data_IF_081845300229
#
_entry.id   IF_081845300229
#
_cell.length_a   1.000
_cell.length_b   1.000
_cell.length_c   1.000
_cell.angle_alpha   90.00
_cell.angle_beta   90.00
_cell.angle_gamma   90.00
#
_symmetry.space_group_name_H-M   'P 1'
#
loop_
_entity.id
_entity.type
_entity.pdbx_description
1 polymer ?
#
# COMPACT_ATOMS: atom_id res chain seq x y z
N UNK A 1 59.33 19.23 -49.57
CA UNK A 1 58.57 18.48 -50.28
C UNK A 1 57.28 17.61 -49.66
N UNK A 2 57.73 16.51 -48.72
CA UNK A 2 57.00 16.00 -48.02
C UNK A 2 55.82 16.67 -46.95
N UNK A 3 56.22 17.88 -46.26
CA UNK A 3 55.48 18.52 -45.30
C UNK A 3 53.92 19.67 -46.03
N UNK A 4 54.41 19.61 -47.45
CA UNK A 4 53.56 20.63 -47.90
C UNK A 4 52.45 19.62 -48.44
N UNK A 5 52.47 18.01 -48.71
CA UNK A 5 51.53 16.75 -49.27
C UNK A 5 50.69 16.75 -47.98
N UNK A 6 51.48 16.36 -47.02
CA UNK A 6 50.43 16.36 -45.57
C UNK A 6 49.39 17.27 -45.14
N UNK A 7 49.99 18.52 -45.33
CA UNK A 7 49.35 19.94 -45.16
C UNK A 7 47.87 19.71 -46.19
N UNK A 8 48.04 19.61 -47.37
CA UNK A 8 47.56 19.43 -47.99
C UNK A 8 46.38 18.26 -48.12
N UNK A 9 46.41 17.41 -47.62
CA UNK A 9 45.90 15.99 -47.32
C UNK A 9 45.07 16.17 -46.09
N UNK A 10 45.84 16.98 -44.79
CA UNK A 10 44.94 16.90 -43.64
C UNK A 10 43.79 18.53 -44.28
N UNK A 11 43.80 19.32 -45.03
CA UNK A 11 42.99 20.26 -45.63
C UNK A 11 42.34 20.15 -46.47
N UNK A 12 42.14 18.78 -47.20
CA UNK A 12 41.45 18.03 -48.14
C UNK A 12 40.22 17.43 -47.14
N UNK A 13 40.94 16.77 -45.94
CA UNK A 13 40.20 15.90 -45.15
C UNK A 13 38.85 16.47 -44.38
N UNK A 14 39.69 18.13 -43.75
CA UNK A 14 38.84 19.33 -42.69
C UNK A 14 38.11 19.27 -43.71
N UNK A 15 38.04 19.63 -44.81
CA UNK A 15 36.90 20.28 -46.03
C UNK A 15 35.97 19.19 -46.15
N UNK A 16 36.41 18.01 -46.73
CA UNK A 16 35.59 17.22 -46.41
C UNK A 16 34.53 16.69 -45.59
N UNK A 17 35.01 16.73 -44.25
CA UNK A 17 34.35 16.61 -42.68
C UNK A 17 33.46 17.74 -42.47
N UNK A 18 33.79 18.91 -42.84
CA UNK A 18 32.89 20.55 -42.95
C UNK A 18 31.78 20.62 -43.63
N UNK A 19 31.71 19.27 -44.96
CA UNK A 19 30.70 19.00 -46.06
C UNK A 19 29.78 18.60 -45.92
N UNK A 20 30.33 17.36 -45.08
CA UNK A 20 29.67 16.24 -44.82
C UNK A 20 28.63 16.53 -43.68
N UNK A 21 29.53 17.59 -42.42
CA UNK A 21 28.58 17.72 -41.50
C UNK A 21 27.57 18.93 -41.60
N UNK A 22 27.99 19.29 -42.85
CA UNK A 22 26.64 20.97 -42.91
C UNK A 22 25.87 20.06 -44.15
N UNK A 23 25.98 18.93 -44.75
CA UNK A 23 25.09 17.77 -45.36
C UNK A 23 23.85 17.42 -44.56
N UNK A 24 24.58 16.90 -43.44
CA UNK A 24 24.16 15.91 -42.16
C UNK A 24 23.31 17.00 -41.94
N UNK A 25 23.80 18.17 -40.93
CA UNK A 25 22.61 19.34 -40.38
C UNK A 25 21.84 19.35 -41.49
N UNK A 26 21.65 20.04 -42.79
CA UNK A 26 20.75 20.16 -43.55
C UNK A 26 19.61 19.11 -43.87
N UNK A 27 19.85 17.92 -43.83
CA UNK A 27 19.08 16.81 -43.94
C UNK A 27 18.10 16.87 -42.52
N UNK A 28 18.65 17.04 -41.89
CA UNK A 28 18.09 16.76 -40.11
C UNK A 28 17.03 18.36 -39.91
N UNK A 29 17.46 19.39 -40.60
CA UNK A 29 16.92 20.47 -40.45
C UNK A 29 15.10 20.29 -41.27
N UNK A 30 15.39 19.34 -42.43
CA UNK A 30 14.52 18.62 -43.20
C UNK A 30 13.31 17.99 -42.73
N UNK A 31 14.01 16.80 -41.81
CA UNK A 31 12.93 16.01 -41.53
C UNK A 31 12.54 16.97 -40.46
N UNK A 32 12.77 17.74 -39.38
CA UNK A 32 12.07 18.43 -38.48
C UNK A 32 11.22 19.21 -39.56
N UNK A 33 11.62 19.82 -40.31
CA UNK A 33 10.45 20.94 -40.83
C UNK A 33 8.97 20.44 -41.34
N UNK A 34 9.74 19.12 -42.18
CA UNK A 34 8.43 17.82 -42.67
C UNK A 34 7.61 18.02 -41.56
N UNK A 35 8.64 16.85 -40.40
CA UNK A 35 7.76 16.58 -38.91
C UNK A 35 6.62 17.83 -38.26
N UNK A 36 7.28 18.97 -38.60
CA UNK A 36 6.70 20.07 -38.02
C UNK A 36 5.35 20.43 -38.61
N UNK A 37 5.28 20.52 -40.29
CA UNK A 37 4.44 19.98 -41.13
C UNK A 37 3.15 19.89 -41.07
N UNK A 38 3.46 18.16 -40.92
CA UNK A 38 2.71 17.07 -40.35
C UNK A 38 2.02 17.38 -39.33
N UNK A 39 2.80 17.62 -38.09
CA UNK A 39 2.21 17.67 -36.85
C UNK A 39 1.20 18.91 -36.96
N UNK A 40 1.29 20.08 -37.52
CA UNK A 40 0.60 21.51 -37.66
C UNK A 40 -0.76 20.61 -38.80
N UNK A 41 -0.84 20.23 -40.18
CA UNK A 41 -1.59 19.85 -40.70
C UNK A 41 -2.28 18.63 -39.69
N UNK A 42 -2.22 17.40 -38.33
CA UNK A 42 -2.68 16.81 -37.70
C UNK A 42 -3.54 18.17 -36.27
N UNK A 43 -2.99 18.94 -36.33
CA UNK A 43 -3.74 19.62 -34.80
C UNK A 43 -4.87 20.40 -35.84
N UNK A 44 -4.55 20.98 -37.43
CA UNK A 44 -5.57 21.49 -37.86
C UNK A 44 -7.11 20.79 -38.18
N UNK A 45 -7.16 19.61 -38.66
CA UNK A 45 -7.94 18.76 -38.38
C UNK A 45 -8.73 18.23 -37.31
N UNK A 46 -8.00 18.08 -36.33
CA UNK A 46 -8.22 17.89 -34.90
C UNK A 46 -8.96 19.11 -34.61
N UNK A 47 -8.92 20.35 -35.14
CA UNK A 47 -9.82 21.66 -34.70
C UNK A 47 -10.51 21.58 -35.41
N UNK A 48 -10.91 21.03 -36.48
CA UNK A 48 -11.97 20.92 -37.67
C UNK A 48 -13.06 20.09 -36.72
N UNK A 49 -11.97 18.87 -36.40
CA UNK A 49 -13.04 17.79 -36.02
C UNK A 49 -13.78 18.42 -34.42
N UNK A 50 -12.99 19.19 -34.20
CA UNK A 50 -13.44 19.48 -32.62
C UNK A 50 -14.38 20.86 -32.71
N UNK A 51 -14.41 21.88 -33.78
CA UNK A 51 -15.41 22.52 -34.13
C UNK A 51 -16.73 22.13 -34.26
N UNK A 52 -16.83 20.64 -35.70
CA UNK A 52 -17.81 20.05 -35.96
C UNK A 52 -18.65 19.53 -34.70
N UNK A 53 -17.98 19.65 -33.35
CA UNK A 53 -19.32 18.86 -32.60
C UNK A 53 -20.36 19.82 -32.56
N UNK A 54 -21.31 19.32 -33.15
CA UNK A 54 -22.85 19.81 -33.08
C UNK A 54 -23.21 20.24 -31.94
N UNK A 55 -23.90 21.06 -31.85
CA UNK A 55 -24.82 21.77 -30.75
C UNK A 55 -25.63 20.86 -29.70
N UNK A 56 -25.94 20.01 -30.06
CA UNK A 56 -26.31 18.58 -29.42
C UNK A 56 -26.41 18.92 -27.92
N UNK A 57 -25.24 19.25 -27.05
CA UNK A 57 -24.58 19.62 -26.03
C UNK A 57 -25.50 20.17 -25.28
N UNK A 58 -26.36 21.35 -26.06
CA UNK A 58 -27.16 21.88 -25.06
C UNK A 58 -28.80 21.20 -24.80
N UNK A 59 -28.88 20.34 -25.60
CA UNK A 59 -29.93 19.41 -25.39
C UNK A 59 -29.71 18.30 -23.84
N UNK A 60 -28.84 17.91 -24.11
CA UNK A 60 -28.05 17.06 -22.62
C UNK A 60 -27.96 17.59 -21.70
N UNK A 61 -27.68 19.05 -21.80
CA UNK A 61 -27.31 20.16 -20.24
C UNK A 61 -28.48 20.06 -20.05
N UNK A 62 -29.14 19.65 -20.44
CA UNK A 62 -31.16 20.67 -20.51
C UNK A 62 -31.82 19.04 -19.37
N UNK A 63 -31.04 17.58 -19.73
CA UNK A 63 -31.33 16.25 -19.12
C UNK A 63 -30.14 16.28 -17.91
N UNK A 64 -29.43 16.83 -17.79
CA UNK A 64 -28.62 16.29 -16.84
C UNK A 64 -29.28 17.69 -15.29
N UNK A 65 -29.84 18.12 -15.73
CA UNK A 65 -30.30 19.32 -14.30
C UNK A 65 -31.54 18.95 -14.53
N UNK A 66 -32.55 18.58 -15.28
CA UNK A 66 -33.50 17.85 -14.81
C UNK A 66 -33.36 16.11 -13.85
N UNK A 67 -32.91 15.47 -14.19
CA UNK A 67 -32.17 14.32 -13.31
C UNK A 67 -31.27 15.22 -12.28
N UNK A 68 -30.97 15.78 -11.83
CA UNK A 68 -29.87 16.38 -11.00
C UNK A 68 -31.36 16.77 -10.07
N UNK A 69 -32.18 17.44 -10.69
CA UNK A 69 -33.73 18.00 -9.35
C UNK A 69 -34.08 16.84 -9.22
N UNK A 70 -34.68 15.34 -9.94
CA UNK A 70 -35.05 14.36 -9.19
C UNK A 70 -34.43 13.48 -8.23
N UNK A 71 -33.17 13.48 -8.88
CA UNK A 71 -32.27 12.77 -8.09
C UNK A 71 -32.44 13.42 -6.39
N UNK A 72 -32.42 14.93 -6.04
CA UNK A 72 -32.52 15.77 -4.97
C UNK A 72 -33.99 15.62 -4.31
N UNK A 73 -34.96 15.79 -5.34
CA UNK A 73 -36.21 15.46 -4.58
C UNK A 73 -36.14 14.01 -3.93
N UNK A 74 -35.97 12.93 -4.70
CA UNK A 74 -35.87 11.59 -4.33
C UNK A 74 -34.97 11.07 -2.83
N UNK A 75 -33.99 12.56 -2.55
CA UNK A 75 -33.22 12.57 -1.29
C UNK A 75 -33.73 13.24 -0.66
N UNK A 76 -34.86 14.17 -0.99
CA UNK A 76 -35.76 14.64 0.32
C UNK A 76 -36.65 13.65 0.62
N UNK A 77 -37.35 13.02 -0.37
CA UNK A 77 -38.30 12.15 -0.11
C UNK A 77 -37.72 10.87 0.73
N UNK A 78 -36.48 10.38 0.67
CA UNK A 78 -35.91 9.37 1.47
C UNK A 78 -35.50 9.88 3.28
N UNK A 79 -35.23 10.97 3.09
CA UNK A 79 -35.26 11.55 4.37
C UNK A 79 -36.61 12.12 5.03
N UNK A 80 -37.75 12.20 4.00
CA UNK A 80 -38.76 12.55 5.03
C UNK A 80 -39.60 10.93 5.67
N UNK A 81 -39.50 9.92 4.59
CA UNK A 81 -39.36 8.96 4.99
C UNK A 81 -39.28 8.21 5.64
N UNK A 82 -37.64 8.52 5.86
CA UNK A 82 -37.01 8.22 7.19
C UNK A 82 -37.53 8.38 8.57
N UNK A 83 -37.62 10.02 8.79
CA UNK A 83 -38.38 10.31 9.49
C UNK A 83 -40.01 9.97 9.84
N UNK A 84 -40.17 8.92 9.10
CA UNK A 84 -41.70 8.45 9.24
C UNK A 84 -41.78 7.01 9.67
N UNK A 85 -40.51 6.58 9.81
CA UNK A 85 -40.43 5.07 10.40
C UNK A 85 -41.53 4.61 11.30
N UNK A 86 -42.27 3.67 11.08
CA UNK A 86 -43.19 3.36 11.93
C UNK A 86 -43.09 2.25 13.19
N UNK A 87 -43.25 2.78 14.14
CA UNK A 87 -42.62 2.09 15.89
C UNK A 87 -43.63 0.68 15.51
N UNK A 88 -43.55 0.07 14.59
CA UNK A 88 -44.19 -1.37 14.80
C UNK A 88 -43.86 -1.85 13.57
N UNK A 89 -43.12 -2.95 13.67
CA UNK A 89 -43.35 -4.37 13.00
C UNK A 89 -42.00 -4.51 13.83
N UNK A 90 -41.86 -5.96 14.43
CA UNK A 90 -40.99 -7.35 14.80
C UNK A 90 -39.68 -7.41 14.02
N UNK A 91 -38.90 -6.43 14.31
CA UNK A 91 -37.20 -6.35 14.16
C UNK A 91 -36.47 -5.88 15.32
N UNK A 92 -37.23 -5.89 16.47
CA UNK A 92 -36.57 -5.07 17.31
C UNK A 92 -35.34 -5.87 18.05
N UNK A 93 -35.52 -6.56 18.64
CA UNK A 93 -34.81 -7.67 19.38
C UNK A 93 -33.49 -8.16 18.68
N UNK A 94 -33.61 -8.76 17.70
CA UNK A 94 -32.69 -9.09 16.81
C UNK A 94 -31.79 -7.92 16.75
N UNK A 95 -32.11 -7.09 16.17
CA UNK A 95 -31.52 -5.76 15.56
C UNK A 95 -30.90 -5.30 16.65
N UNK A 96 -31.72 -5.05 17.75
CA UNK A 96 -30.92 -4.36 18.77
C UNK A 96 -29.60 -5.58 19.17
N UNK A 97 -29.75 -6.53 19.60
CA UNK A 97 -28.69 -7.91 19.95
C UNK A 97 -27.94 -7.75 19.10
N UNK A 98 -28.10 -7.89 17.46
CA UNK A 98 -26.54 -7.29 16.89
C UNK A 98 -25.91 -6.09 16.59
N UNK A 99 -26.51 -5.32 16.90
CA UNK A 99 -26.14 -3.54 17.10
C UNK A 99 -24.93 -3.76 18.24
N UNK A 100 -25.81 -4.47 19.10
CA UNK A 100 -24.94 -4.14 20.60
C UNK A 100 -23.93 -5.04 20.48
N UNK A 101 -24.10 -6.11 19.72
CA UNK A 101 -22.82 -6.99 19.49
C UNK A 101 -21.62 -6.38 18.76
N UNK A 102 -22.10 -5.41 17.53
CA UNK A 102 -20.96 -5.03 16.79
C UNK A 102 -20.48 -3.69 17.81
N UNK A 103 -21.36 -2.79 18.69
CA UNK A 103 -20.89 -2.07 19.46
C UNK A 103 -19.62 -2.31 20.27
N UNK A 104 -19.81 -3.73 20.94
CA UNK A 104 -18.79 -4.87 21.66
C UNK A 104 -17.57 -4.66 21.11
N UNK A 105 -17.93 -5.45 19.67
CA UNK A 105 -16.79 -5.68 18.37
C UNK A 105 -16.38 -4.44 18.33
N UNK A 106 -16.82 -3.29 17.97
CA UNK A 106 -16.14 -2.34 18.31
C UNK A 106 -15.29 -1.73 19.06
N UNK A 107 -15.35 -1.64 20.65
CA UNK A 107 -15.09 -1.35 21.65
C UNK A 107 -14.08 -2.68 22.04
N UNK A 108 -13.78 -3.39 21.61
CA UNK A 108 -12.68 -3.92 21.97
C UNK A 108 -11.60 -4.24 20.62
N UNK A 109 -12.03 -3.62 19.85
CA UNK A 109 -11.24 -3.26 18.58
C UNK A 109 -9.93 -2.04 18.88
N UNK A 110 -11.29 -1.06 19.71
CA UNK A 110 -10.75 0.21 20.33
C UNK A 110 -9.82 0.36 21.32
N UNK A 111 -9.74 -1.07 22.09
CA UNK A 111 -9.57 -1.06 23.40
C UNK A 111 -8.06 -2.13 23.01
N UNK A 112 -7.98 -3.00 21.98
CA UNK A 112 -6.78 -3.30 21.09
C UNK A 112 -5.98 -2.56 20.92
N UNK A 113 -6.06 -1.04 19.60
CA UNK A 113 -5.89 -0.24 19.02
C UNK A 113 -4.62 0.22 19.99
N UNK A 114 -5.01 0.60 21.80
CA UNK A 114 -3.53 1.30 22.55
C UNK A 114 -2.67 0.10 23.28
N UNK A 115 -2.75 -0.87 22.71
CA UNK A 115 -1.85 -1.95 23.03
C UNK A 115 -0.59 -1.98 21.76
N UNK A 116 0.78 -2.02 22.48
CA UNK A 116 1.58 -2.12 21.60
C UNK A 116 2.41 -3.58 21.04
N UNK A 117 1.92 -4.24 21.72
CA UNK A 117 1.99 -5.58 22.24
C UNK A 117 1.94 -6.80 20.79
N UNK A 118 2.15 -7.82 20.08
CA UNK A 118 2.67 -8.43 19.09
C UNK A 118 0.77 -9.05 19.28
N UNK A 119 0.53 -9.67 20.04
CA UNK A 119 -0.30 -10.56 20.56
C UNK A 119 -1.74 -9.75 20.29
N UNK A 120 -1.71 -8.35 20.73
CA UNK A 120 -3.14 -7.77 20.41
C UNK A 120 -3.38 -7.64 19.61
N UNK A 121 -1.69 -7.23 18.39
CA UNK A 121 -2.49 -6.79 16.79
C UNK A 121 -2.42 -7.96 16.75
N UNK A 122 -2.05 -9.18 16.70
CA UNK A 122 -2.41 -11.07 16.02
C UNK A 122 -4.06 -10.88 16.40
N UNK A 123 -4.13 -10.87 17.59
CA UNK A 123 -5.91 -11.15 17.98
C UNK A 123 -6.90 -10.24 17.38
N UNK A 124 -6.48 -8.93 17.13
CA UNK A 124 -7.07 -7.71 16.29
C UNK A 124 -7.24 -8.55 14.56
N UNK A 125 -6.01 -8.48 14.33
CA UNK A 125 -6.29 -9.12 12.84
C UNK A 125 -7.38 -10.68 12.70
N UNK A 126 -7.03 -11.81 13.47
CA UNK A 126 -8.00 -12.41 13.48
C UNK A 126 -9.29 -12.21 13.60
N UNK A 127 -9.56 -11.30 14.85
CA UNK A 127 -10.91 -10.76 15.02
C UNK A 127 -11.52 -10.23 13.36
N UNK A 128 -10.23 -9.62 12.56
CA UNK A 128 -11.13 -8.74 11.54
C UNK A 128 -11.14 -10.08 10.58
N UNK A 129 -10.68 -11.45 10.44
CA UNK A 129 -10.36 -11.92 9.26
C UNK A 129 -11.83 -12.99 9.97
N UNK A 130 -12.01 -13.40 11.53
CA UNK A 130 -13.08 -14.02 11.12
C UNK A 130 -14.30 -13.02 10.71
N UNK A 131 -14.29 -12.05 10.91
CA UNK A 131 -15.27 -10.98 10.39
C UNK A 131 -15.42 -10.82 9.35
N UNK A 132 -14.48 -10.85 8.14
CA UNK A 132 -14.18 -10.93 6.45
C UNK A 132 -14.71 -12.10 6.15
N UNK A 133 -16.06 -12.94 6.75
CA UNK A 133 -16.50 -14.27 5.67
C UNK A 133 -17.03 -14.05 4.35
N UNK A 134 -17.11 -14.94 3.69
CA UNK A 134 -17.73 -14.97 2.18
C UNK A 134 -18.99 -14.07 2.75
N UNK A 135 -19.88 -14.26 3.01
CA UNK A 135 -21.46 -12.99 2.94
C UNK A 135 -20.74 -11.66 3.15
N UNK A 136 -19.93 -11.38 3.68
CA UNK A 136 -19.57 -10.08 3.34
C UNK A 136 -18.62 -9.22 2.27
N UNK A 137 -17.90 -9.96 1.93
CA UNK A 137 -17.90 -10.23 0.32
C UNK A 137 -18.57 -10.15 -0.97
N UNK A 138 -18.92 -11.52 -0.82
CA UNK A 138 -20.48 -11.54 -1.76
C UNK A 138 -21.04 -10.15 -1.77
N UNK A 139 -21.56 -10.35 -0.84
CA UNK A 139 -23.38 -9.17 -0.91
C UNK A 139 -22.56 -7.62 -0.43
N UNK A 140 -21.53 -7.79 -0.82
CA UNK A 140 -20.55 -6.45 -0.62
C UNK A 140 -20.60 -5.30 0.56
N UNK A 141 -20.65 -5.85 1.63
CA UNK A 141 -21.06 -5.32 3.18
C UNK A 141 -19.86 -4.79 3.84
N UNK A 142 -19.01 -5.06 2.91
CA UNK A 142 -17.32 -4.78 3.51
C UNK A 142 -16.97 -3.05 4.11
N UNK A 143 -17.65 -2.24 3.20
CA UNK A 143 -18.04 -0.93 3.30
C UNK A 143 -19.22 -0.40 5.05
N UNK A 144 -19.89 -1.25 4.62
CA UNK A 144 -21.07 -0.45 5.57
C UNK A 144 -20.10 -1.41 7.51
N UNK A 145 -20.04 -2.81 7.08
CA UNK A 145 -19.00 -3.38 8.12
C UNK A 145 -18.17 -2.70 8.88
N UNK A 146 -17.02 -2.45 7.89
CA UNK A 146 -15.86 -1.15 8.53
C UNK A 146 -16.51 -0.02 9.07
N UNK A 147 -17.49 0.75 8.81
CA UNK A 147 -17.80 2.03 9.59
C UNK A 147 -18.30 1.62 10.83
N UNK A 148 -19.22 0.49 10.28
CA UNK A 148 -19.52 0.15 11.97
C UNK A 148 -18.53 -0.15 12.54
N UNK A 149 -17.48 -0.81 12.23
CA UNK A 149 -16.58 -1.48 13.63
C UNK A 149 -15.91 0.01 13.78
N UNK A 150 -15.48 1.30 13.04
CA UNK A 150 -14.34 1.92 12.54
C UNK A 150 -12.79 1.36 12.28
N UNK A 151 -13.16 0.60 11.18
CA UNK A 151 -11.82 -0.14 10.99
C UNK A 151 -12.24 0.33 9.29
N UNK A 152 -10.91 0.69 8.61
CA UNK A 152 -10.38 0.75 6.92
C UNK A 152 -10.93 -0.40 6.54
N UNK A 153 -11.19 -0.10 5.40
CA UNK A 153 -11.73 -1.23 5.00
C UNK A 153 -10.86 -1.64 3.99
N UNK A 154 -9.65 -1.25 4.04
CA UNK A 154 -8.81 -2.12 3.38
C UNK A 154 -8.45 -3.71 4.29
N UNK A 155 -8.53 -3.03 5.57
CA UNK A 155 -8.52 -4.68 6.22
C UNK A 155 -9.32 -5.64 6.34
N UNK A 156 -10.49 -5.62 5.60
CA UNK A 156 -11.81 -5.99 5.35
C UNK A 156 -10.86 -7.14 4.04
N UNK A 157 -10.41 -6.43 3.24
CA UNK A 157 -9.65 -7.37 2.04
C UNK A 157 -8.44 -7.90 2.43
N UNK A 158 -7.84 -7.71 2.79
CA UNK A 158 -6.65 -8.01 3.61
C UNK A 158 -6.98 -9.45 4.12
N UNK A 159 -8.30 -9.48 5.17
CA UNK A 159 -8.77 -10.19 6.21
C UNK A 159 -9.71 -11.65 4.90
N UNK A 160 -10.04 -11.13 3.97
CA UNK A 160 -10.99 -11.98 3.26
C UNK A 160 -10.14 -12.42 2.24
N UNK A 161 -8.80 -11.81 2.07
CA UNK A 161 -7.42 -12.81 1.03
C UNK A 161 -7.00 -14.04 1.93
N UNK A 162 -6.90 -13.06 3.23
CA UNK A 162 -6.14 -14.58 4.51
C UNK A 162 -6.36 -15.57 4.49
N UNK A 163 -8.27 -15.58 4.94
CA UNK A 163 -9.20 -16.06 4.90
C UNK A 163 -9.36 -17.20 3.90
N UNK A 164 -9.34 -16.02 2.52
CA UNK A 164 -9.40 -17.45 1.65
C UNK A 164 -8.21 -18.24 1.25
N UNK A 165 -7.36 -18.10 1.65
CA UNK A 165 -5.51 -18.80 1.44
C UNK A 165 -5.95 -19.48 2.29
N UNK A 166 -6.71 -19.86 4.12
CA UNK A 166 -6.50 -20.72 4.71
C UNK A 166 -7.60 -21.52 4.73
N UNK A 167 -8.70 -21.23 3.91
CA UNK A 167 -9.90 -22.24 3.54
C UNK A 167 -9.32 -22.85 2.22
N UNK A 168 -8.36 -22.68 1.62
CA UNK A 168 -7.59 -23.44 0.67
C UNK A 168 -6.76 -24.35 1.05
N UNK A 169 -5.96 -23.93 1.84
CA UNK A 169 -4.50 -24.83 2.69
C UNK A 169 -5.08 -25.65 3.82
N UNK A 170 -5.16 -26.43 4.04
CA UNK A 170 -5.24 -27.26 5.14
C UNK A 170 -4.39 -27.16 6.95
N UNK A 171 -2.93 -26.37 6.05
CA UNK A 171 -2.21 -26.73 6.72
C UNK A 171 -2.03 -25.03 7.41
N UNK A 172 -2.67 -24.11 6.83
CA UNK A 172 -2.10 -22.72 7.13
C UNK A 172 -3.01 -22.55 8.72
N UNK A 173 -2.69 -22.08 9.60
CA UNK A 173 -2.90 -21.70 11.21
C UNK A 173 -3.14 -19.98 11.19
N UNK A 174 -3.98 -19.40 11.79
CA UNK A 174 -4.29 -17.80 11.85
C UNK A 174 -2.82 -17.31 12.01
N UNK A 175 -2.59 -16.27 10.92
CA UNK A 175 -1.03 -15.61 10.78
C UNK A 175 -1.04 -15.10 12.50
N UNK A 176 -0.07 -15.90 13.36
CA UNK A 176 0.43 -16.02 14.80
C UNK A 176 1.42 -14.24 14.04
N UNK A 177 1.11 -13.01 14.83
CA UNK A 177 2.32 -12.24 14.26
C UNK A 177 3.60 -11.83 14.92
N UNK A 178 4.90 -12.21 13.59
CA UNK A 178 5.85 -12.11 13.85
C UNK A 178 6.31 -10.79 13.11
N UNK A 179 6.88 -10.55 14.34
CA UNK A 179 7.85 -8.44 14.03
C UNK A 179 7.68 -8.73 12.83
N UNK A 180 8.22 -7.98 11.93
CA UNK A 180 9.21 -8.16 11.07
C UNK A 180 10.88 -7.57 11.74
N UNK A 181 11.62 -8.24 11.68
CA UNK A 181 12.65 -7.87 12.54
C UNK A 181 13.32 -7.04 11.23
N UNK A 182 13.36 -5.82 12.23
CA UNK A 182 14.49 -4.41 11.48
C UNK A 182 14.96 -4.66 10.23
N UNK A 183 15.66 -4.30 9.64
CA UNK A 183 16.53 -4.05 8.28
C UNK A 183 17.81 -4.18 8.76
N UNK A 184 17.98 -3.71 9.90
CA UNK A 184 19.64 -3.59 10.10
C UNK A 184 19.81 -4.95 11.26
N UNK A 185 18.98 -5.69 11.13
CA UNK A 185 18.99 -7.27 12.01
C UNK A 185 20.39 -7.57 11.57
N UNK A 186 21.18 -7.87 12.47
CA UNK A 186 22.68 -8.87 11.89
C UNK A 186 22.21 -10.37 11.48
N UNK A 187 22.68 -10.93 9.66
CA UNK A 187 22.44 -11.73 9.67
C UNK A 187 22.74 -13.11 10.77
N UNK A 188 21.72 -14.30 10.87
CA UNK A 188 22.27 -15.39 11.72
C UNK A 188 23.89 -15.95 11.77
N UNK A 189 24.27 -16.17 10.32
CA UNK A 189 25.69 -16.14 10.36
C UNK A 189 27.23 -14.99 10.60
N UNK A 190 26.51 -14.04 10.81
CA UNK A 190 27.16 -13.29 11.63
C UNK A 190 27.05 -13.09 12.78
N UNK A 191 26.06 -13.35 13.65
CA UNK A 191 25.98 -13.76 14.86
C UNK A 191 26.37 -14.87 15.61
N UNK A 192 26.43 -15.89 14.58
CA UNK A 192 27.09 -17.08 15.02
C UNK A 192 28.56 -16.82 15.44
N UNK A 193 29.11 -16.70 14.12
CA UNK A 193 30.69 -15.97 14.12
C UNK A 193 30.88 -15.08 15.43
N UNK A 194 30.31 -13.72 15.76
CA UNK A 194 30.22 -13.40 16.61
C UNK A 194 30.31 -13.87 18.05
N UNK A 195 29.19 -14.77 18.31
CA UNK A 195 29.40 -15.73 19.52
C UNK A 195 30.43 -16.48 19.60
N UNK A 196 30.61 -17.47 18.50
CA UNK A 196 32.18 -17.88 18.53
C UNK A 196 33.33 -17.43 18.88
N UNK A 197 32.86 -16.62 18.34
CA UNK A 197 34.47 -15.28 18.81
C UNK A 197 34.45 -14.38 20.10
N UNK A 198 33.20 -14.96 21.01
CA UNK A 198 33.30 -14.28 22.57
C UNK A 198 33.47 -15.32 23.30
N UNK A 199 33.01 -16.10 22.82
CA UNK A 199 33.10 -17.93 23.09
C UNK A 199 34.76 -18.16 23.62
N UNK A 200 35.26 -17.90 22.47
CA UNK A 200 36.70 -18.32 22.13
C UNK A 200 38.03 -17.55 23.13
N UNK A 201 37.38 -16.41 22.86
CA UNK A 201 38.56 -15.16 23.35
C UNK A 201 37.93 -14.24 24.68
N UNK A 202 36.40 -14.14 25.31
CA UNK A 202 36.09 -14.10 26.51
C UNK A 202 36.56 -14.89 27.66
N UNK A 203 37.01 -13.57 28.67
CA UNK A 203 37.16 -14.36 30.26
C UNK A 203 36.13 -14.45 30.48
N UNK A 204 34.96 -14.11 30.21
CA UNK A 204 33.67 -13.65 31.16
C UNK A 204 32.65 -14.92 30.68
N UNK A 205 33.00 -15.76 31.53
CA UNK A 205 32.09 -16.41 32.00
C UNK A 205 29.95 -15.72 31.74
N UNK A 206 29.26 -16.05 31.70
CA UNK A 206 28.18 -15.59 31.52
C UNK A 206 27.88 -15.92 32.99
N UNK A 207 27.56 -15.03 33.95
CA UNK A 207 26.76 -15.00 34.79
C UNK A 207 25.12 -15.16 35.02
N UNK A 208 24.69 -16.35 35.90
CA UNK A 208 23.47 -16.56 36.09
C UNK A 208 22.36 -15.30 35.85
N UNK A 209 23.40 -14.55 35.76
CA UNK A 209 22.68 -12.84 36.31
C UNK A 209 22.54 -12.50 35.23
N UNK A 210 23.05 -13.09 33.57
CA UNK A 210 23.19 -12.18 32.51
C UNK A 210 21.74 -13.16 31.31
N UNK A 211 20.83 -13.88 32.42
CA UNK A 211 20.27 -14.33 31.90
C UNK A 211 18.63 -13.60 31.64
N UNK A 212 18.10 -13.56 30.48
CA UNK A 212 16.61 -12.71 30.35
C UNK A 212 15.87 -13.52 30.21
N UNK A 213 14.66 -13.25 31.15
CA UNK A 213 13.42 -14.57 31.21
C UNK A 213 12.60 -13.70 30.42
N UNK A 214 11.62 -14.31 28.98
CA UNK A 214 11.00 -13.61 28.52
C UNK A 214 9.74 -14.56 28.13
N UNK A 215 8.61 -14.28 29.04
CA UNK A 215 7.29 -14.85 29.30
C UNK A 215 6.71 -15.38 27.75
N UNK A 216 6.95 -16.08 28.06
CA UNK A 216 5.54 -17.02 26.26
C UNK A 216 4.60 -16.93 26.81
N UNK A 217 3.73 -17.39 27.86
CA UNK A 217 2.59 -18.37 28.60
C UNK A 217 2.66 -18.13 29.85
N UNK A 218 1.60 -18.72 30.48
CA UNK A 218 1.57 -18.15 32.00
C UNK A 218 2.60 -18.79 32.80
N UNK A 219 3.27 -18.82 33.25
CA UNK A 219 4.22 -19.64 34.28
C UNK A 219 5.23 -20.56 33.21
N UNK A 220 5.27 -20.04 31.72
CA UNK A 220 5.78 -20.45 31.15
C UNK A 220 7.16 -19.60 30.68
N UNK A 221 8.19 -19.46 30.33
CA UNK A 221 9.39 -18.43 30.55
C UNK A 221 10.40 -19.35 29.06
N UNK A 222 10.79 -18.63 28.08
CA UNK A 222 12.29 -18.75 27.66
C UNK A 222 13.38 -18.01 28.01
N UNK A 223 14.45 -18.52 28.31
CA UNK A 223 15.06 -18.21 29.01
C UNK A 223 16.55 -17.25 27.60
N UNK A 224 17.14 -16.25 27.62
CA UNK A 224 17.56 -16.02 26.37
C UNK A 224 18.96 -15.69 27.22
N UNK A 225 20.62 -16.07 26.69
CA UNK A 225 21.37 -15.35 26.98
C UNK A 225 21.69 -14.03 26.68
N UNK A 226 22.11 -12.90 27.97
CA UNK A 226 22.55 -11.57 27.31
C UNK A 226 23.85 -11.74 26.71
N UNK A 227 23.77 -11.80 25.27
CA UNK A 227 25.11 -11.11 24.63
C UNK A 227 25.11 -10.39 24.42
N UNK A 228 25.15 -9.10 25.36
CA UNK A 228 25.39 -7.55 25.12
C UNK A 228 25.88 -6.71 26.51
N UNK A 229 26.84 -6.89 26.42
CA UNK A 229 27.43 -5.67 27.31
C UNK A 229 28.11 -4.93 26.95
N UNK A 230 27.66 -3.64 27.09
CA UNK A 230 27.63 -1.90 26.82
C UNK A 230 28.71 -1.89 27.54
N UNK A 231 30.06 -1.52 26.95
CA UNK A 231 31.03 -1.14 27.11
C UNK A 231 31.21 0.12 27.86
N UNK A 232 29.98 0.14 28.97
CA UNK A 232 29.87 1.19 29.98
C UNK A 232 29.97 0.18 31.11
N UNK A 233 30.10 -0.76 31.55
CA UNK A 233 30.26 -1.45 32.71
C UNK A 233 31.75 -1.53 33.65
N UNK A 234 33.05 -1.29 32.24
CA UNK A 234 34.03 -1.40 32.67
C UNK A 234 34.64 -0.51 33.40
N UNK A 235 34.00 1.13 33.57
CA UNK A 235 34.32 1.90 34.06
C UNK A 235 33.88 2.59 35.30
N UNK A 236 33.15 1.37 35.92
CA UNK A 236 33.00 2.05 37.31
C UNK A 236 33.25 0.46 38.20
N UNK A 237 34.39 0.44 39.10
CA UNK A 237 34.60 -0.43 39.96
C UNK A 237 36.29 -0.42 40.34
#
# INVERSE_FOLDING_TARGET
>A
MVERNVEIEASMILRFAQTFAAEARAEATKVLDDARAEAEQLLSSARADAGAIPSSCSALVGDKEKLRRERDALRKRMRTMKSLQPSSLGCSKLDLSVSTGIKDMRNTLQRIKSSQRTDYLAAKHNLILALAGDNVVTKRYQTSLARALGVKRKNFFKGAKARAALDSNETQRFPTGVQKTRSDKLSEAVVAVVEDFWRSKSRVSPRKDDEIRKRIAPKVYETHQVHWIEETEVLLR
#
